data_IF_066559654955
#
_entry.id   IF_066559654955
#
_cell.length_a   1.000
_cell.length_b   1.000
_cell.length_c   1.000
_cell.angle_alpha   90.00
_cell.angle_beta   90.00
_cell.angle_gamma   90.00
#
_symmetry.space_group_name_H-M   'P 1'
#
loop_
_entity.id
_entity.type
_entity.pdbx_description
1 polymer ?
#
# COMPACT_ATOMS: atom_id res chain seq x y z
N UNK A 1 -5.47 -11.87 0.58
CA UNK A 1 -6.56 -11.56 1.12
C UNK A 1 -6.99 -11.57 2.28
N UNK A 2 -6.94 -10.86 3.51
CA UNK A 2 -7.55 -10.84 4.91
C UNK A 2 -8.30 -9.77 4.92
N UNK A 3 -9.17 -10.21 5.50
CA UNK A 3 -10.47 -9.37 6.28
C UNK A 3 -9.83 -9.09 7.77
N UNK A 4 -9.78 -7.68 8.22
CA UNK A 4 -9.86 -7.36 9.20
C UNK A 4 -11.48 -6.69 9.92
N UNK A 5 -11.26 -7.96 11.14
CA UNK A 5 -12.29 -7.77 12.08
C UNK A 5 -12.82 -6.27 12.57
N UNK A 6 -13.84 -5.70 12.27
CA UNK A 6 -14.03 -4.45 12.69
C UNK A 6 -13.68 -3.52 14.30
N UNK A 7 -13.24 -3.04 13.59
CA UNK A 7 -13.00 -1.79 15.14
C UNK A 7 -13.64 -1.19 16.04
N UNK A 8 -13.82 -0.83 17.24
CA UNK A 8 -14.62 0.14 17.90
C UNK A 8 -14.00 1.32 17.53
N UNK A 9 -15.88 2.27 17.42
CA UNK A 9 -15.63 3.65 17.20
C UNK A 9 -15.34 4.78 17.99
N UNK A 10 -13.89 5.63 17.68
CA UNK A 10 -13.59 6.42 18.95
C UNK A 10 -14.44 7.30 19.43
N UNK A 11 -14.55 7.38 20.75
CA UNK A 11 -15.06 8.49 21.68
C UNK A 11 -15.00 9.35 21.78
N UNK A 12 -15.68 10.32 21.77
CA UNK A 12 -15.59 11.93 21.64
C UNK A 12 -15.07 12.62 22.42
N UNK A 13 -13.95 13.60 21.74
CA UNK A 13 -13.30 14.77 22.85
C UNK A 13 -14.46 15.81 23.05
N UNK A 14 -14.44 16.02 24.05
CA UNK A 14 -15.28 17.04 24.87
C UNK A 14 -13.76 18.15 25.59
N UNK A 15 -14.02 19.45 25.04
CA UNK A 15 -13.32 20.18 25.29
C UNK A 15 -14.12 21.23 26.66
N UNK A 16 -13.43 21.42 27.36
CA UNK A 16 -13.72 22.80 28.27
C UNK A 16 -12.53 23.22 28.78
N UNK A 17 -12.09 24.45 29.05
CA UNK A 17 -11.70 25.84 28.98
C UNK A 17 -11.40 26.32 30.67
N UNK A 18 -10.34 27.08 30.61
CA UNK A 18 -9.56 27.73 31.95
C UNK A 18 -10.77 28.13 33.08
N UNK A 19 -10.32 28.43 34.13
CA UNK A 19 -9.70 29.33 34.84
C UNK A 19 -9.02 29.76 36.75
N UNK A 20 -8.56 30.85 37.09
CA UNK A 20 -7.77 31.39 37.73
C UNK A 20 -7.60 30.78 39.18
N UNK A 21 -6.42 30.71 39.59
CA UNK A 21 -5.70 31.47 40.85
C UNK A 21 -5.58 30.53 42.09
N UNK A 22 -4.38 30.38 43.11
CA UNK A 22 -4.33 31.29 44.44
C UNK A 22 -2.96 30.67 44.80
N UNK A 23 -2.21 31.12 45.64
CA UNK A 23 -0.57 30.88 45.90
C UNK A 23 -0.65 29.59 47.34
N UNK A 24 0.56 29.36 47.80
CA UNK A 24 0.84 28.77 49.15
C UNK A 24 2.54 28.52 49.09
N UNK A 25 2.97 28.85 50.05
CA UNK A 25 4.76 28.68 49.86
C UNK A 25 5.65 27.72 50.02
N UNK A 26 7.21 28.65 49.83
CA UNK A 26 8.31 27.07 49.79
C UNK A 26 9.12 26.94 51.20
N UNK A 27 9.56 25.65 51.30
CA UNK A 27 10.46 25.61 52.15
C UNK A 27 11.89 25.30 51.43
N UNK A 28 12.96 25.76 51.97
CA UNK A 28 14.42 26.09 52.39
C UNK A 28 15.53 24.76 51.71
N UNK A 29 16.68 25.81 51.30
CA UNK A 29 17.85 25.46 50.75
C UNK A 29 18.77 23.88 51.19
N UNK A 30 19.36 23.02 50.40
CA UNK A 30 20.22 22.38 50.21
C UNK A 30 21.07 21.66 51.32
N UNK A 31 21.90 20.26 50.80
CA UNK A 31 22.91 20.62 50.15
C UNK A 31 23.34 19.91 48.86
N UNK A 32 24.52 19.71 48.24
CA UNK A 32 25.56 19.64 46.56
C UNK A 32 25.27 18.28 47.00
N UNK A 33 25.55 17.29 45.92
CA UNK A 33 26.58 16.64 45.20
C UNK A 33 26.43 14.98 45.99
N UNK A 34 26.49 14.61 44.79
CA UNK A 34 26.96 13.25 44.06
C UNK A 34 26.72 12.41 43.01
N UNK A 35 27.65 11.51 42.38
CA UNK A 35 28.03 11.88 40.64
C UNK A 35 27.01 11.35 39.79
N UNK A 36 27.33 11.54 38.54
CA UNK A 36 26.78 10.68 37.41
C UNK A 36 27.17 9.64 37.07
N UNK A 37 26.18 8.67 37.94
CA UNK A 37 26.14 7.73 37.13
C UNK A 37 25.93 7.34 35.28
N UNK A 38 27.28 7.25 34.94
CA UNK A 38 27.15 6.63 33.52
C UNK A 38 26.13 5.54 33.14
N UNK A 39 24.76 5.60 33.20
CA UNK A 39 23.96 4.68 32.12
C UNK A 39 24.43 4.72 30.69
N UNK A 40 25.56 3.81 30.93
CA UNK A 40 25.10 3.83 29.48
C UNK A 40 24.83 2.38 28.72
N UNK A 41 23.37 2.71 28.62
CA UNK A 41 22.47 1.51 28.25
C UNK A 41 22.45 1.98 26.90
N UNK A 42 23.02 0.78 26.20
CA UNK A 42 22.00 1.23 24.57
C UNK A 42 21.05 0.71 24.46
N UNK A 43 20.23 2.06 24.65
CA UNK A 43 19.11 1.46 24.25
C UNK A 43 18.82 1.19 22.72
N UNK A 44 18.85 -0.57 22.32
CA UNK A 44 18.13 -0.68 21.61
C UNK A 44 16.78 -1.07 21.23
N UNK A 45 15.93 0.24 21.24
CA UNK A 45 14.43 0.42 20.88
C UNK A 45 14.56 -0.58 19.43
N UNK A 46 13.93 -1.77 20.04
CA UNK A 46 12.93 -2.32 18.79
C UNK A 46 12.20 -1.55 18.40
N UNK A 47 12.39 -0.84 17.15
CA UNK A 47 11.28 -0.42 16.78
C UNK A 47 10.36 -1.15 15.87
N UNK A 48 9.09 -1.88 16.86
CA UNK A 48 8.36 -2.19 16.60
C UNK A 48 7.37 -1.82 15.53
N UNK A 49 7.67 -2.34 14.39
CA UNK A 49 6.40 -1.55 13.17
C UNK A 49 5.48 -1.88 13.54
N UNK A 50 4.42 -0.79 14.08
CA UNK A 50 3.13 -1.23 14.27
C UNK A 50 2.14 -0.43 13.12
N UNK A 51 0.98 -1.23 13.05
CA UNK A 51 0.03 -1.46 12.35
C UNK A 51 0.43 -1.45 10.29
N UNK A 52 1.13 -2.47 10.43
CA UNK A 52 1.31 -2.78 8.79
C UNK A 52 0.49 -3.76 7.97
N UNK A 53 0.67 -2.64 7.23
CA UNK A 53 -0.97 -3.54 6.23
C UNK A 53 -0.37 -2.45 4.44
N UNK A 54 -1.35 -2.82 3.92
CA UNK A 54 -2.23 -1.93 2.94
C UNK A 54 -2.14 -0.60 2.92
N UNK A 55 -1.36 0.46 2.58
CA UNK A 55 -1.86 2.00 2.55
C UNK A 55 -2.65 2.32 1.15
N UNK A 56 -2.05 2.07 0.25
CA UNK A 56 -2.89 2.50 -0.70
C UNK A 56 -2.48 1.10 -1.82
N UNK A 57 -3.92 1.76 -3.07
CA UNK A 57 -3.68 0.18 -3.90
C UNK A 57 -4.21 0.93 -5.32
N UNK A 58 -3.34 0.76 -6.46
CA UNK A 58 -4.01 0.98 -7.60
C UNK A 58 -3.82 -0.25 -8.60
N UNK A 59 -4.49 0.22 -9.70
CA UNK A 59 -5.13 -1.51 -10.68
C UNK A 59 -5.05 -0.53 -12.51
N UNK A 60 -4.79 -1.27 -13.07
CA UNK A 60 -4.90 -0.89 -14.69
C UNK A 60 -5.01 -2.64 -15.13
N UNK A 61 -6.03 -2.37 -15.75
CA UNK A 61 -6.52 -3.29 -16.57
C UNK A 61 -6.44 -2.83 -18.21
N UNK A 62 -5.79 -3.10 -19.24
CA UNK A 62 -6.24 -3.04 -21.16
C UNK A 62 -7.23 -2.91 -21.06
N UNK A 63 -7.67 -1.77 -22.33
CA UNK A 63 -8.67 -1.09 -22.17
C UNK A 63 -9.77 -2.09 -23.31
N UNK A 64 -9.44 -2.86 -23.93
CA UNK A 64 -9.51 -3.49 -25.04
C UNK A 64 -10.47 -4.86 -24.08
N UNK A 65 -11.32 -5.46 -24.62
CA UNK A 65 -12.45 -6.14 -24.15
C UNK A 65 -13.31 -7.04 -25.43
N UNK A 66 -13.95 -8.52 -25.20
CA UNK A 66 -14.41 -9.16 -25.81
C UNK A 66 -15.82 -9.48 -24.63
N UNK A 67 -17.15 -8.84 -25.31
CA UNK A 67 -17.65 -9.58 -24.80
C UNK A 67 -18.73 -10.86 -24.98
N UNK A 68 -18.66 -11.49 -23.18
CA UNK A 68 -18.53 -13.34 -23.11
C UNK A 68 -19.87 -14.11 -23.93
N UNK A 69 -21.33 -13.10 -24.20
CA UNK A 69 -21.96 -13.33 -25.29
C UNK A 69 -21.77 -13.60 -26.89
N UNK A 70 -20.93 -12.54 -26.90
CA UNK A 70 -20.68 -12.63 -28.71
C UNK A 70 -19.28 -13.63 -28.55
N UNK A 71 -18.82 -13.72 -27.74
CA UNK A 71 -17.23 -15.02 -27.78
C UNK A 71 -18.53 -16.40 -27.64
N UNK A 72 -19.28 -16.77 -26.81
CA UNK A 72 -20.16 -17.93 -26.87
C UNK A 72 -20.79 -18.34 -28.26
N UNK A 73 -21.71 -17.50 -28.89
CA UNK A 73 -21.51 -17.44 -30.46
C UNK A 73 -20.47 -17.65 -31.21
N UNK A 74 -19.21 -16.70 -31.02
CA UNK A 74 -17.91 -16.97 -32.25
C UNK A 74 -17.68 -18.33 -31.76
N UNK A 75 -17.89 -19.38 -30.43
CA UNK A 75 -17.13 -20.29 -30.21
C UNK A 75 -18.43 -21.57 -30.41
N UNK A 76 -19.87 -20.90 -31.02
CA UNK A 76 -20.99 -22.03 -31.01
C UNK A 76 -20.80 -23.13 -29.40
N UNK A 77 -20.78 -21.85 -28.72
CA UNK A 77 -20.78 -22.47 -26.68
C UNK A 77 -22.73 -21.99 -27.06
N UNK A 78 -23.40 -23.11 -26.34
CA UNK A 78 -24.10 -22.90 -25.75
C UNK A 78 -24.64 -21.66 -24.94
N UNK A 79 -26.10 -20.99 -25.36
CA UNK A 79 -26.02 -19.36 -24.72
C UNK A 79 -26.27 -19.53 -23.28
N UNK A 80 -25.92 -19.46 -22.47
CA UNK A 80 -25.33 -19.05 -21.08
C UNK A 80 -24.10 -19.81 -20.25
N UNK A 81 -23.20 -20.37 -21.02
CA UNK A 81 -22.30 -21.20 -21.02
C UNK A 81 -21.29 -20.33 -19.95
N UNK A 82 -20.84 -19.07 -20.78
CA UNK A 82 -19.96 -18.65 -20.37
C UNK A 82 -20.17 -16.94 -19.15
N UNK A 83 -21.64 -16.64 -19.52
CA UNK A 83 -22.13 -15.36 -18.62
C UNK A 83 -23.25 -15.92 -17.72
N UNK A 84 -23.42 -17.38 -17.75
CA UNK A 84 -24.24 -17.89 -16.51
C UNK A 84 -23.45 -18.84 -15.79
N UNK A 85 -22.86 -19.65 -17.11
CA UNK A 85 -22.18 -20.91 -16.50
C UNK A 85 -20.62 -20.59 -15.39
N UNK A 86 -20.10 -19.09 -16.39
CA UNK A 86 -18.85 -19.05 -15.47
C UNK A 86 -19.01 -17.91 -14.97
N UNK A 87 -20.13 -17.19 -14.82
CA UNK A 87 -20.38 -16.07 -14.42
C UNK A 87 -19.69 -14.70 -14.79
N UNK A 88 -19.29 -14.55 -16.01
CA UNK A 88 -18.13 -13.82 -16.89
C UNK A 88 -19.28 -12.89 -18.17
N UNK A 89 -18.82 -11.84 -17.94
CA UNK A 89 -19.39 -10.22 -18.43
C UNK A 89 -18.72 -9.97 -19.88
N UNK A 90 -17.26 -10.02 -19.69
CA UNK A 90 -16.31 -9.74 -20.42
C UNK A 90 -14.92 -10.16 -20.19
N UNK A 91 -14.30 -10.26 -21.12
CA UNK A 91 -12.67 -10.30 -20.93
C UNK A 91 -11.79 -9.94 -21.68
N UNK A 92 -10.78 -9.08 -20.68
CA UNK A 92 -9.91 -8.03 -21.20
C UNK A 92 -8.99 -8.92 -21.90
N UNK A 93 -7.82 -8.02 -22.91
CA UNK A 93 -7.30 -8.54 -23.35
C UNK A 93 -6.25 -7.67 -23.37
N UNK A 94 -4.95 -8.15 -24.02
CA UNK A 94 -3.91 -7.19 -24.26
C UNK A 94 -3.65 -6.90 -25.69
N UNK A 95 -3.41 -5.96 -26.45
CA UNK A 95 -2.74 -5.51 -27.86
C UNK A 95 -1.88 -5.45 -28.05
N UNK A 96 -1.24 -5.93 -29.44
CA UNK A 96 0.51 -5.41 -29.49
C UNK A 96 1.29 -4.39 -28.57
N UNK A 97 0.55 -3.53 -28.46
CA UNK A 97 1.47 -2.54 -27.82
C UNK A 97 1.36 -2.45 -25.98
N UNK A 98 0.61 -3.56 -25.44
CA UNK A 98 0.90 -3.81 -24.33
C UNK A 98 1.51 -4.69 -23.70
N UNK A 99 1.98 -5.40 -22.61
CA UNK A 99 2.70 -6.41 -21.91
C UNK A 99 2.67 -6.38 -20.60
N UNK A 100 3.21 -7.33 -20.49
CA UNK A 100 3.14 -7.47 -18.62
C UNK A 100 4.01 -6.16 -17.71
N UNK A 101 4.99 -5.46 -18.66
CA UNK A 101 6.09 -4.24 -18.14
C UNK A 101 5.29 -2.83 -18.73
N UNK A 102 4.63 -2.96 -19.33
CA UNK A 102 3.96 -1.59 -20.01
C UNK A 102 2.87 -1.66 -18.73
N UNK A 103 1.80 -2.50 -18.62
CA UNK A 103 0.85 -2.63 -17.44
C UNK A 103 1.49 -2.40 -16.06
N UNK A 104 2.31 -2.80 -15.88
CA UNK A 104 3.16 -2.75 -14.45
C UNK A 104 3.63 -1.19 -14.36
N UNK A 105 4.62 -0.71 -14.96
CA UNK A 105 4.77 0.87 -15.28
C UNK A 105 4.13 1.45 -15.39
N UNK A 106 2.21 1.75 -16.10
CA UNK A 106 1.80 2.18 -15.55
C UNK A 106 0.56 2.27 -14.96
N UNK A 107 0.81 1.21 -13.80
CA UNK A 107 0.22 0.74 -12.14
C UNK A 107 0.66 1.94 -11.43
N UNK A 108 2.32 1.12 -11.77
CA UNK A 108 3.37 1.89 -10.42
C UNK A 108 3.02 3.21 -10.68
N UNK A 109 3.55 3.84 -11.96
CA UNK A 109 3.43 5.70 -11.82
C UNK A 109 1.93 5.85 -11.40
N UNK A 110 0.71 5.32 -11.99
CA UNK A 110 -0.76 6.31 -11.59
C UNK A 110 -0.77 6.20 -10.08
N UNK A 111 -0.17 4.91 -9.21
CA UNK A 111 0.10 4.65 -7.86
C UNK A 111 1.01 5.97 -7.31
N UNK A 112 1.84 6.22 -7.30
CA UNK A 112 2.68 6.88 -7.11
C UNK A 112 2.48 8.42 -7.33
N UNK A 113 1.66 8.68 -8.53
CA UNK A 113 1.05 10.03 -8.99
C UNK A 113 -0.17 10.54 -8.02
N UNK A 114 -1.02 9.06 -8.12
CA UNK A 114 -1.88 9.91 -7.38
C UNK A 114 -2.41 9.64 -5.50
N UNK A 115 -1.43 8.80 -5.19
CA UNK A 115 -0.88 8.83 -3.33
C UNK A 115 0.33 10.27 -3.46
N UNK A 116 0.77 10.81 -4.20
CA UNK A 116 1.76 11.72 -3.76
C UNK A 116 3.16 11.38 -3.35
N UNK A 117 3.26 9.78 -3.66
CA UNK A 117 4.57 9.22 -2.96
C UNK A 117 5.48 9.09 -3.97
N UNK A 118 6.65 9.84 -3.00
CA UNK A 118 8.19 10.39 -3.25
C UNK A 118 8.81 9.07 -3.65
N UNK A 119 9.13 8.54 -5.07
CA UNK A 119 9.95 7.03 -5.58
C UNK A 119 11.27 6.93 -4.39
N UNK A 120 11.67 7.70 -3.56
CA UNK A 120 12.69 8.04 -3.11
C UNK A 120 12.97 7.25 -2.04
N UNK A 121 11.36 7.07 -1.35
CA UNK A 121 10.83 6.61 -0.08
C UNK A 121 10.66 5.14 0.00
N UNK A 122 10.55 5.05 -1.24
CA UNK A 122 10.24 2.94 -1.39
C UNK A 122 12.04 2.17 -1.08
N UNK A 123 11.85 1.50 -0.14
CA UNK A 123 12.54 0.83 0.29
C UNK A 123 12.93 -0.35 -0.22
N UNK A 124 11.70 -0.83 -0.18
CA UNK A 124 11.81 -2.42 -1.69
C UNK A 124 10.38 -2.76 -2.18
N UNK A 125 10.96 -2.85 -3.53
CA UNK A 125 10.14 -3.23 -4.79
C UNK A 125 10.32 -4.88 -5.22
N UNK A 126 8.78 -5.38 -5.43
CA UNK A 126 8.45 -6.84 -5.57
C UNK A 126 7.74 -6.78 -6.76
N UNK A 127 8.01 -7.95 -7.67
CA UNK A 127 7.00 -7.91 -8.85
C UNK A 127 6.69 -9.63 -8.49
N UNK A 128 5.13 -9.77 -8.23
CA UNK A 128 4.59 -11.58 -8.51
C UNK A 128 4.06 -11.26 -10.11
N UNK A 129 4.41 -12.07 -10.83
CA UNK A 129 4.14 -12.49 -12.09
C UNK A 129 3.62 -13.82 -12.44
N UNK A 130 3.14 -14.87 -13.54
CA UNK A 130 3.20 -16.17 -13.52
C UNK A 130 3.89 -15.70 -15.48
N UNK A 131 3.78 -14.50 -15.77
CA UNK A 131 4.10 -14.00 -17.26
C UNK A 131 5.36 -14.20 -17.36
N UNK A 132 6.49 -14.73 -17.60
CA UNK A 132 7.64 -15.11 -18.20
C UNK A 132 7.88 -14.27 -20.13
N UNK A 133 8.45 -13.07 -19.70
CA UNK A 133 8.75 -12.18 -21.14
C UNK A 133 10.42 -12.72 -20.91
N UNK A 134 10.78 -12.33 -19.82
CA UNK A 134 12.87 -13.26 -20.41
C UNK A 134 12.97 -13.73 -19.01
N UNK A 135 13.29 -14.77 -19.13
CA UNK A 135 14.17 -15.76 -17.89
C UNK A 135 15.31 -15.36 -16.94
N UNK A 136 15.71 -14.51 -17.30
CA UNK A 136 17.18 -13.82 -16.18
C UNK A 136 16.81 -12.45 -15.98
N UNK A 137 16.08 -11.69 -17.00
CA UNK A 137 15.78 -10.12 -16.70
C UNK A 137 14.61 -9.88 -15.80
N UNK A 138 14.11 -9.65 -14.84
CA UNK A 138 12.90 -9.80 -13.77
C UNK A 138 12.29 -8.36 -14.71
N UNK A 139 11.24 -8.06 -14.76
CA UNK A 139 10.17 -7.00 -14.43
C UNK A 139 10.44 -6.06 -13.83
N UNK A 140 10.50 -6.27 -12.34
CA UNK A 140 11.37 -5.73 -11.74
C UNK A 140 12.78 -4.47 -11.70
N UNK A 141 13.60 -5.32 -12.74
CA UNK A 141 14.58 -4.45 -13.40
C UNK A 141 13.93 -3.45 -14.30
N UNK A 142 13.52 -3.64 -15.15
CA UNK A 142 12.48 -2.93 -16.23
C UNK A 142 11.66 -1.53 -15.17
N UNK A 143 11.22 -1.72 -14.47
CA UNK A 143 10.88 -0.97 -13.33
C UNK A 143 11.19 -0.15 -12.58
N UNK A 144 12.65 -0.35 -12.54
CA UNK A 144 13.43 0.82 -11.85
C UNK A 144 13.88 1.73 -12.05
N UNK A 145 13.33 2.16 -13.62
CA UNK A 145 12.96 3.21 -14.38
C UNK A 145 12.58 4.47 -14.01
N UNK A 146 11.36 4.11 -13.25
CA UNK A 146 10.49 5.16 -12.31
C UNK A 146 11.72 5.20 -11.26
N UNK A 147 12.39 4.96 -10.56
CA UNK A 147 13.19 4.77 -9.38
C UNK A 147 14.45 5.69 -10.22
N UNK A 148 15.24 5.92 -10.87
CA UNK A 148 16.29 6.52 -11.33
C UNK A 148 16.37 7.45 -11.39
N UNK A 149 16.39 8.48 -10.54
CA UNK A 149 16.48 9.95 -10.04
C UNK A 149 17.89 10.86 -9.57
#
# INVERSE_FOLDING_TARGET
VYYPRRAPRPRRCQSHTNSLTSHTPPPASQPLGEPAEAQSGRRDREMECKDVGILAMDMYFPPTCVQQEALEVHDGASKGKYTIGLGQDCMAFCSEVEDVISMSLTVVKSLLEKYHIDPKLIGRLEVGSETVIDKSKSIKTWLMQIFEV
#
